data_IF_326678075247
#
_entry.id   IF_326678075247
#
_cell.length_a   1.000
_cell.length_b   1.000
_cell.length_c   1.000
_cell.angle_alpha   90.00
_cell.angle_beta   90.00
_cell.angle_gamma   90.00
#
_symmetry.space_group_name_H-M   'P 1'
#
loop_
_entity.id
_entity.type
_entity.pdbx_description
1 polymer ?
#
# COMPACT_ATOMS: atom_id res chain seq x y z
N UNK A 1 4.42 -6.48 -32.78
CA UNK A 1 3.43 -6.69 -31.23
C UNK A 1 2.94 -5.47 -31.11
N UNK A 2 2.13 -5.05 -30.64
CA UNK A 2 1.26 -3.70 -30.16
C UNK A 2 1.68 -3.51 -28.81
N UNK A 3 2.37 -2.28 -28.51
CA UNK A 3 3.31 -1.61 -27.20
C UNK A 3 1.70 -1.27 -26.17
N UNK A 4 1.42 -1.81 -25.18
CA UNK A 4 0.78 -1.32 -24.38
C UNK A 4 1.41 -1.05 -23.08
N UNK A 5 0.60 0.42 -22.91
CA UNK A 5 1.20 1.59 -21.33
C UNK A 5 0.82 1.38 -20.33
N UNK A 6 1.30 0.74 -19.18
CA UNK A 6 0.45 0.56 -17.99
C UNK A 6 1.24 1.61 -17.11
N UNK A 7 0.12 2.98 -17.04
CA UNK A 7 0.48 3.83 -16.25
C UNK A 7 -0.20 3.80 -14.57
N UNK A 8 0.68 3.28 -14.14
CA UNK A 8 0.17 2.76 -12.63
C UNK A 8 1.16 3.66 -11.81
N UNK A 9 0.64 3.94 -10.90
CA UNK A 9 0.95 5.19 -9.62
C UNK A 9 0.79 4.19 -8.12
N UNK A 10 2.04 3.55 -7.40
CA UNK A 10 2.46 3.14 -6.32
C UNK A 10 2.05 4.04 -5.55
N UNK A 11 1.27 3.66 -4.76
CA UNK A 11 0.54 4.23 -3.71
C UNK A 11 1.90 4.72 -2.06
N UNK A 12 2.38 3.33 -2.25
CA UNK A 12 3.99 2.92 -0.81
C UNK A 12 5.22 3.36 -1.99
N UNK A 13 5.93 3.52 -0.93
CA UNK A 13 7.44 3.48 -0.82
C UNK A 13 8.20 2.54 0.18
N UNK A 14 9.69 1.75 -0.60
CA UNK A 14 9.87 1.45 -0.03
C UNK A 14 10.76 1.99 1.39
N UNK A 15 10.30 1.60 2.66
CA UNK A 15 10.52 2.14 3.79
C UNK A 15 9.39 3.04 4.32
N UNK A 16 8.04 3.09 4.05
CA UNK A 16 7.17 3.46 4.23
C UNK A 16 6.52 2.75 5.37
N UNK A 17 6.04 3.15 6.64
CA UNK A 17 5.38 2.66 7.74
C UNK A 17 3.67 2.56 7.46
N UNK A 18 3.13 1.60 7.57
CA UNK A 18 1.40 1.43 7.54
C UNK A 18 1.23 0.61 8.75
N UNK A 19 -0.28 1.22 9.56
CA UNK A 19 -0.73 0.90 9.75
C UNK A 19 -1.56 -0.21 9.72
N UNK A 20 -1.95 -1.93 9.52
CA UNK A 20 -2.57 -2.91 8.95
C UNK A 20 -3.52 -3.13 10.03
N UNK A 21 -4.73 -3.13 9.10
CA UNK A 21 -6.20 -3.56 10.38
C UNK A 21 -5.75 -5.18 10.87
N UNK A 22 -5.94 -5.42 11.60
CA UNK A 22 -5.89 -6.71 12.44
C UNK A 22 -7.85 -7.56 12.03
N UNK A 23 -7.34 -8.23 11.35
CA UNK A 23 -9.19 -8.95 10.50
C UNK A 23 -9.27 -10.07 11.57
N UNK A 24 -10.17 -10.37 11.92
CA UNK A 24 -10.27 -11.87 12.24
C UNK A 24 -10.87 -12.82 11.28
N UNK A 25 -9.61 -13.52 10.50
CA UNK A 25 -9.65 -14.38 9.37
C UNK A 25 -10.07 -13.94 7.63
N UNK A 26 -8.75 -14.32 6.78
CA UNK A 26 -9.10 -14.88 5.74
C UNK A 26 -9.43 -13.90 4.56
N UNK A 27 -9.33 -12.85 4.41
CA UNK A 27 -9.21 -12.43 3.37
C UNK A 27 -7.72 -11.97 2.34
N UNK A 28 -7.99 -12.50 1.34
CA UNK A 28 -6.22 -12.22 0.49
C UNK A 28 -5.99 -10.54 0.88
N UNK A 29 -6.71 -9.74 0.69
CA UNK A 29 -6.29 -8.30 0.75
C UNK A 29 -6.15 -7.73 2.01
N UNK A 30 -5.71 -6.95 2.58
CA UNK A 30 -5.48 -6.81 3.77
C UNK A 30 -5.61 -4.91 3.65
N UNK A 31 -6.45 -4.15 4.40
CA UNK A 31 -6.57 -2.92 4.91
C UNK A 31 -5.47 -2.34 5.25
N UNK A 32 -4.42 -1.66 4.81
CA UNK A 32 -3.49 -1.03 5.32
C UNK A 32 -3.70 0.38 5.36
N UNK A 33 -3.39 1.35 6.64
CA UNK A 33 -3.44 3.13 6.68
C UNK A 33 -1.93 3.31 6.24
N UNK A 34 -1.69 4.02 5.74
CA UNK A 34 0.06 4.70 5.18
C UNK A 34 0.09 5.83 6.68
N UNK A 35 1.48 5.68 7.28
CA UNK A 35 1.75 6.58 8.37
C UNK A 35 3.02 7.16 8.07
N UNK A 36 2.75 8.98 7.25
CA UNK A 36 3.95 9.62 7.76
C UNK A 36 4.57 9.76 8.39
N UNK A 37 5.78 10.18 8.37
CA UNK A 37 6.80 10.06 9.99
C UNK A 37 6.37 11.94 10.63
N UNK A 38 6.47 11.44 11.88
CA UNK A 38 6.08 12.46 12.53
C UNK A 38 4.06 12.79 13.22
N UNK A 39 3.95 11.84 12.85
CA UNK A 39 2.28 11.16 12.68
C UNK A 39 1.35 10.45 13.68
N UNK A 40 0.69 11.50 14.27
CA UNK A 40 -0.31 10.75 15.36
C UNK A 40 -1.30 10.15 14.18
N UNK A 41 -1.81 8.99 14.53
CA UNK A 41 -3.26 8.37 13.86
C UNK A 41 -3.62 7.34 14.98
N UNK A 42 -4.95 7.96 14.70
CA UNK A 42 -6.28 6.86 15.89
C UNK A 42 -7.09 6.64 15.36
N UNK A 43 -7.23 5.11 15.24
CA UNK A 43 -7.89 4.32 14.83
C UNK A 43 -8.60 3.04 15.57
N UNK A 44 -10.03 3.15 15.19
CA UNK A 44 -10.82 1.98 15.91
C UNK A 44 -10.34 1.11 15.99
N UNK A 45 -9.57 0.20 16.82
CA UNK A 45 -9.36 -0.89 17.09
C UNK A 45 -8.25 -1.14 17.12
N UNK A 46 -7.73 -2.73 16.74
CA UNK A 46 -5.84 -2.91 17.17
C UNK A 46 -5.40 -3.25 15.43
N UNK A 47 -4.30 -2.41 15.48
CA UNK A 47 -3.66 -2.66 14.44
C UNK A 47 -2.16 -2.64 14.50
N UNK A 48 -1.64 -3.62 13.64
CA UNK A 48 0.16 -3.90 13.44
C UNK A 48 0.84 -2.92 12.52
N UNK A 49 1.77 -2.15 13.46
CA UNK A 49 2.53 -1.30 12.56
C UNK A 49 3.38 -1.91 11.79
N UNK A 50 3.74 -2.32 10.09
CA UNK A 50 4.25 -2.76 9.39
C UNK A 50 5.42 -1.75 8.48
N UNK A 51 6.88 -2.14 7.87
CA UNK A 51 7.85 -1.72 7.27
C UNK A 51 6.96 -1.96 6.04
N UNK A 52 7.20 -1.30 5.17
CA UNK A 52 7.01 -1.75 3.96
C UNK A 52 8.86 -1.76 3.61
N UNK A 53 9.26 -3.20 2.84
CA UNK A 53 10.79 -3.36 2.86
C UNK A 53 10.74 -3.78 1.03
N UNK A 54 9.77 -3.94 0.26
CA UNK A 54 9.61 -4.75 -0.98
C UNK A 54 8.39 -4.18 -1.45
N UNK A 55 8.58 -4.29 -2.62
CA UNK A 55 7.32 -3.63 -3.78
C UNK A 55 7.26 -4.71 -5.00
N UNK A 56 6.57 -5.47 -5.56
CA UNK A 56 6.39 -6.43 -6.75
C UNK A 56 4.72 -5.64 -7.37
N UNK A 57 5.09 -5.80 -8.34
CA UNK A 57 3.63 -5.59 -9.79
C UNK A 57 3.14 -6.54 -10.26
N UNK A 58 2.38 -7.10 -10.62
CA UNK A 58 1.65 -7.90 -11.33
C UNK A 58 1.02 -7.10 -12.61
N UNK A 59 0.92 -7.23 -13.48
CA UNK A 59 0.49 -6.90 -14.73
C UNK A 59 -0.68 -7.96 -15.54
N UNK A 60 -1.61 -7.58 -15.55
CA UNK A 60 -2.82 -8.47 -16.47
C UNK A 60 -2.83 -7.83 -17.55
N UNK A 61 -2.07 -8.33 -18.34
CA UNK A 61 -2.11 -7.90 -19.99
C UNK A 61 -3.81 -7.98 -20.69
N UNK A 62 -4.56 -8.86 -20.15
CA UNK A 62 -5.74 -8.76 -21.28
C UNK A 62 -6.84 -8.03 -20.23
N UNK A 63 -6.37 -7.42 -19.14
CA UNK A 63 -7.52 -6.87 -18.25
C UNK A 63 -7.17 -5.49 -18.36
N UNK A 64 -5.55 -4.94 -18.63
CA UNK A 64 -5.60 -3.63 -18.53
C UNK A 64 -4.81 -3.48 -17.33
N UNK A 65 -4.79 -3.87 -16.13
CA UNK A 65 -4.82 -3.97 -15.01
C UNK A 65 -3.71 -4.05 -13.88
N UNK A 66 -2.89 -3.34 -13.26
CA UNK A 66 -2.02 -3.35 -12.62
C UNK A 66 -2.38 -3.38 -11.45
N UNK A 67 -1.44 -4.64 -10.23
CA UNK A 67 -1.71 -4.49 -9.05
C UNK A 67 -0.17 -4.75 -8.12
N UNK A 68 -0.15 -3.60 -7.27
CA UNK A 68 0.87 -3.34 -6.57
C UNK A 68 1.01 -4.58 -5.48
N UNK A 69 1.84 -5.44 -4.92
CA UNK A 69 2.47 -6.33 -3.70
C UNK A 69 3.49 -5.66 -2.90
N UNK A 70 3.13 -5.93 -1.83
CA UNK A 70 4.11 -5.86 -0.47
C UNK A 70 5.00 -6.49 0.21
N UNK A 71 6.14 -6.40 0.25
CA UNK A 71 6.04 -7.29 1.20
C UNK A 71 6.63 -6.36 2.67
N UNK A 72 6.45 -7.13 3.64
CA UNK A 72 6.43 -5.88 5.47
C UNK A 72 7.26 -6.81 6.00
N UNK A 73 8.00 -5.62 6.86
CA UNK A 73 9.21 -6.55 7.75
C UNK A 73 10.56 -7.22 6.84
N UNK A 74 10.74 -7.31 5.94
CA UNK A 74 11.90 -8.40 5.46
C UNK A 74 10.96 -10.12 5.41
N UNK A 75 9.90 -9.93 5.21
CA UNK A 75 9.37 -11.33 5.61
C UNK A 75 9.17 -12.51 4.91
N UNK A 76 9.46 -11.92 3.64
CA UNK A 76 9.96 -13.14 2.05
C UNK A 76 8.26 -12.98 1.27
N UNK A 77 7.28 -12.47 1.87
CA UNK A 77 6.17 -12.33 1.49
C UNK A 77 5.39 -11.68 0.69
N UNK A 78 4.54 -11.48 -0.25
CA UNK A 78 4.07 -10.25 -1.05
C UNK A 78 2.88 -10.31 -0.90
N UNK A 79 2.18 -9.75 -0.25
CA UNK A 79 0.88 -9.35 -0.26
C UNK A 79 -0.21 -8.13 -0.88
N UNK A 80 -1.08 -8.52 -1.56
CA UNK A 80 -1.81 -7.11 -2.17
C UNK A 80 -1.93 -6.28 -0.35
N UNK A 81 -2.34 -4.56 -0.95
CA UNK A 81 -2.75 -4.30 -0.29
C UNK A 81 -3.40 -3.04 -0.23
N UNK A 82 -4.80 -2.59 0.06
CA UNK A 82 -5.58 -1.72 0.10
C UNK A 82 -5.07 -0.53 1.02
N UNK A 83 -4.21 0.24 0.27
CA UNK A 83 -3.96 1.35 1.15
C UNK A 83 -4.86 2.71 1.24
N UNK A 84 -5.07 3.06 2.45
CA UNK A 84 -5.99 3.93 2.71
C UNK A 84 -5.01 5.35 3.33
N UNK A 85 -5.34 6.41 3.20
CA UNK A 85 -4.71 7.51 3.46
C UNK A 85 -5.38 8.22 4.61
N UNK A 86 -5.26 8.45 5.81
CA UNK A 86 -6.17 8.46 6.82
C UNK A 86 -6.33 10.03 7.24
N UNK A 87 -6.30 11.23 6.56
CA UNK A 87 -6.45 12.16 6.72
C UNK A 87 -6.14 13.14 5.33
N UNK A 88 -6.91 13.89 5.72
CA UNK A 88 -7.18 15.29 4.17
C UNK A 88 -5.46 16.22 3.68
N UNK A 89 -4.91 15.86 5.14
CA UNK A 89 -3.55 16.66 4.76
C UNK A 89 -2.60 15.80 3.86
N UNK A 90 -2.74 14.28 4.54
CA UNK A 90 -1.92 13.63 3.91
C UNK A 90 -1.98 13.26 2.72
N UNK A 91 -3.44 13.24 2.17
CA UNK A 91 -3.52 14.02 0.67
C UNK A 91 -2.74 14.68 0.00
N UNK A 92 -2.78 16.02 0.55
CA UNK A 92 -2.03 16.74 -0.08
C UNK A 92 -0.30 16.30 0.03
N UNK A 93 -0.01 15.49 0.74
CA UNK A 93 1.40 15.56 0.84
C UNK A 93 1.98 14.34 -0.05
N UNK A 94 0.91 13.18 -0.61
CA UNK A 94 0.98 11.81 -1.94
C UNK A 94 0.86 12.90 -2.95
N UNK A 95 -0.11 14.38 -3.15
CA UNK A 95 -0.27 14.98 -4.08
C UNK A 95 0.78 15.66 -4.60
N UNK A 96 1.92 16.26 -3.64
CA UNK A 96 2.72 16.98 -3.93
C UNK A 96 3.83 15.56 -4.09
N UNK A 97 4.43 14.59 -3.90
CA UNK A 97 4.85 13.52 -4.56
C UNK A 97 4.60 13.71 -6.05
N UNK A 98 3.25 13.74 -6.75
CA UNK A 98 2.77 13.69 -7.71
C UNK A 98 2.28 12.14 -7.43
N UNK A 99 1.39 11.83 -6.80
CA UNK A 99 0.63 10.51 -6.49
C UNK A 99 -0.69 10.72 -6.24
#
# INVERSE_FOLDING_TARGET
MKAEFFKAVCPLEIGDTVAIRLAEKGGETREAYYLPQGCVVITPGAVALRKVTDIATLHYLKKGETQFLYELDNCGKYIPLTVKVPVREFAEELKRRGR
#
